data_IF_746346776086
#
_entry.id   IF_746346776086
#
_cell.length_a   1.000
_cell.length_b   1.000
_cell.length_c   1.000
_cell.angle_alpha   90.00
_cell.angle_beta   90.00
_cell.angle_gamma   90.00
#
_symmetry.space_group_name_H-M   'P 1'
#
loop_
_entity.id
_entity.type
_entity.pdbx_description
1 polymer ?
#
# COMPACT_ATOMS: atom_id res chain seq x y z
N UNK A 1 41.03 91.72 -9.88
CA UNK A 1 41.36 90.75 -9.07
C UNK A 1 39.85 89.94 -8.67
N UNK A 2 39.14 89.12 -9.12
CA UNK A 2 38.07 88.37 -9.43
C UNK A 2 38.51 86.76 -8.64
N UNK A 3 37.80 86.77 -7.04
CA UNK A 3 37.47 85.23 -6.48
C UNK A 3 36.48 84.62 -7.68
N UNK A 4 36.82 83.45 -7.87
CA UNK A 4 35.79 82.51 -8.40
C UNK A 4 34.87 81.92 -7.18
N UNK A 5 33.33 81.69 -6.98
CA UNK A 5 32.33 81.41 -6.93
C UNK A 5 32.54 79.61 -6.63
N UNK A 6 32.56 78.96 -5.70
CA UNK A 6 32.27 77.60 -5.43
C UNK A 6 31.14 77.09 -5.37
N UNK A 7 30.42 76.94 -6.20
CA UNK A 7 29.03 75.41 -6.64
C UNK A 7 29.33 74.58 -5.67
N UNK A 8 28.28 74.43 -4.95
CA UNK A 8 28.13 73.00 -4.40
C UNK A 8 27.32 72.22 -5.19
N UNK A 9 27.56 71.03 -6.00
CA UNK A 9 26.73 69.97 -6.09
C UNK A 9 26.02 69.52 -5.07
N UNK A 10 24.86 69.05 -4.99
CA UNK A 10 24.19 68.05 -4.05
C UNK A 10 24.25 67.15 -5.60
N UNK A 11 24.65 66.05 -4.49
CA UNK A 11 24.72 64.58 -4.98
C UNK A 11 23.65 63.49 -4.45
N UNK A 12 21.94 63.58 -4.45
CA UNK A 12 20.85 63.07 -4.64
C UNK A 12 21.27 61.54 -4.45
N UNK A 13 21.51 61.16 -3.83
CA UNK A 13 21.46 59.46 -3.39
C UNK A 13 20.36 58.91 -3.39
N UNK A 14 19.41 58.14 -4.83
CA UNK A 14 18.25 57.56 -4.77
C UNK A 14 18.20 56.17 -4.50
N UNK A 15 18.55 55.83 -2.90
CA UNK A 15 18.13 54.12 -3.04
C UNK A 15 17.37 53.67 -3.37
N UNK A 16 17.50 52.69 -4.30
CA UNK A 16 16.12 52.48 -4.90
C UNK A 16 15.90 50.80 -4.05
N UNK A 17 14.77 50.55 -2.98
CA UNK A 17 15.14 49.46 -2.34
C UNK A 17 14.50 48.45 -3.13
N UNK A 18 15.18 47.72 -3.49
CA UNK A 18 14.78 46.40 -4.34
C UNK A 18 13.81 45.29 -3.29
N UNK A 19 12.49 45.06 -3.31
CA UNK A 19 12.04 44.55 -2.45
C UNK A 19 12.27 43.04 -2.94
N UNK A 20 12.74 41.93 -2.79
CA UNK A 20 12.54 40.72 -3.26
C UNK A 20 11.81 39.91 -2.66
N UNK A 21 10.60 40.03 -3.33
CA UNK A 21 9.24 39.40 -2.64
C UNK A 21 9.60 37.95 -3.53
N UNK A 22 9.76 37.23 -1.95
CA UNK A 22 9.86 35.40 -2.12
C UNK A 22 8.46 35.14 -1.78
N UNK A 23 8.22 34.33 -3.34
CA UNK A 23 7.25 33.67 -2.78
C UNK A 23 7.13 32.38 -2.07
N UNK A 24 6.16 32.52 -1.05
CA UNK A 24 5.68 31.21 0.02
C UNK A 24 6.10 30.21 -0.41
N UNK A 25 7.06 29.55 -0.13
CA UNK A 25 6.66 28.00 -0.34
C UNK A 25 5.67 27.35 0.42
N UNK A 26 5.00 27.17 -0.92
CA UNK A 26 4.08 26.08 -0.31
C UNK A 26 4.20 24.65 0.28
N UNK A 27 4.90 24.07 1.79
CA UNK A 27 5.10 22.90 1.95
C UNK A 27 3.54 22.19 1.83
N UNK A 28 3.73 21.39 0.92
CA UNK A 28 2.86 20.00 0.56
C UNK A 28 3.02 19.51 1.94
N UNK A 29 1.67 19.52 2.40
CA UNK A 29 1.78 18.51 4.02
C UNK A 29 1.51 17.46 3.19
N UNK A 30 2.50 15.90 3.54
CA UNK A 30 2.53 14.78 3.05
C UNK A 30 1.67 14.36 4.20
N UNK A 31 0.23 14.38 2.97
CA UNK A 31 -0.83 13.47 3.46
C UNK A 31 -0.50 11.39 3.75
N UNK A 32 0.06 11.14 4.61
CA UNK A 32 0.22 10.01 4.69
C UNK A 32 -1.22 9.46 4.59
N UNK A 33 -1.10 8.65 3.22
CA UNK A 33 -2.75 7.80 3.33
C UNK A 33 -3.20 7.46 4.49
N UNK A 34 -4.67 7.83 4.88
CA UNK A 34 -5.34 7.68 5.58
C UNK A 34 -5.82 6.67 5.89
N UNK A 35 -5.49 5.52 6.93
CA UNK A 35 -5.54 4.29 7.10
C UNK A 35 -7.21 4.43 7.45
N UNK A 36 -8.28 3.61 6.30
CA UNK A 36 -9.27 3.71 5.97
C UNK A 36 -9.43 2.99 7.28
N UNK A 37 -9.84 3.02 8.65
CA UNK A 37 -10.41 1.94 9.68
C UNK A 37 -11.86 1.69 9.21
N UNK A 38 -11.76 0.81 8.20
CA UNK A 38 -12.65 0.29 7.63
C UNK A 38 -13.38 -0.63 9.01
N UNK A 39 -14.79 -0.61 8.74
CA UNK A 39 -16.00 -0.81 9.41
C UNK A 39 -15.35 -2.53 9.44
N UNK A 40 -15.13 -3.20 10.66
CA UNK A 40 -14.73 -4.64 10.69
C UNK A 40 -15.80 -5.74 9.74
N UNK A 41 -15.75 -5.81 9.16
CA UNK A 41 -16.97 -6.97 8.39
C UNK A 41 -16.20 -8.19 8.66
N UNK A 42 -17.06 -9.21 9.37
CA UNK A 42 -16.48 -10.65 9.46
C UNK A 42 -16.57 -11.31 7.72
N UNK A 43 -15.69 -12.30 7.65
CA UNK A 43 -15.66 -12.88 6.59
C UNK A 43 -14.89 -12.16 5.03
N UNK A 44 -14.78 -10.57 5.63
CA UNK A 44 -14.80 -9.84 4.09
C UNK A 44 -13.22 -9.31 4.86
N UNK A 45 -12.20 -9.28 3.88
CA UNK A 45 -10.90 -8.63 3.48
C UNK A 45 -10.77 -7.54 2.22
N UNK A 46 -9.69 -6.91 2.25
CA UNK A 46 -9.19 -6.44 1.17
C UNK A 46 -7.57 -6.69 0.45
N UNK A 47 -7.82 -6.38 -0.58
CA UNK A 47 -6.54 -6.63 -1.44
C UNK A 47 -5.94 -5.39 -2.18
N UNK A 48 -4.99 -4.96 -1.87
CA UNK A 48 -4.72 -3.98 -2.60
C UNK A 48 -3.13 -4.58 -3.91
N UNK A 49 -3.49 -4.15 -4.72
CA UNK A 49 -2.30 -4.87 -6.12
C UNK A 49 -2.32 -3.81 -7.20
N UNK A 50 -0.38 -3.35 -6.87
CA UNK A 50 -0.07 -2.80 -7.36
C UNK A 50 1.13 -3.09 -9.09
N UNK A 51 1.15 -2.72 -10.21
CA UNK A 51 2.19 -3.36 -10.92
C UNK A 51 2.60 -2.07 -11.32
N UNK A 52 3.99 -2.03 -11.62
CA UNK A 52 4.64 -0.68 -11.98
C UNK A 52 5.92 -1.73 -12.96
N UNK A 53 6.17 -1.91 -14.21
CA UNK A 53 6.71 -2.29 -14.86
C UNK A 53 7.00 -4.09 -14.84
N UNK A 54 8.16 -4.45 -14.04
CA UNK A 54 8.25 -6.06 -13.53
C UNK A 54 8.27 -5.79 -12.34
N UNK A 55 7.45 -5.24 -11.27
CA UNK A 55 7.21 -5.33 -10.21
C UNK A 55 5.86 -5.13 -10.08
N UNK A 56 5.39 -6.61 -8.81
CA UNK A 56 3.88 -6.68 -8.74
C UNK A 56 3.77 -6.28 -7.05
N UNK A 57 3.10 -5.45 -6.40
CA UNK A 57 3.05 -5.57 -4.69
C UNK A 57 1.63 -5.86 -4.88
N UNK A 58 1.60 -6.94 -3.47
CA UNK A 58 0.19 -7.36 -2.80
C UNK A 58 0.28 -6.75 -1.47
N UNK A 59 -1.10 -5.73 -0.93
CA UNK A 59 -0.76 -5.63 0.34
C UNK A 59 -2.69 -6.17 0.74
N UNK A 60 -2.48 -7.39 1.77
CA UNK A 60 -3.53 -7.94 2.18
C UNK A 60 -4.00 -7.44 3.65
N UNK A 61 -5.11 -7.00 4.05
CA UNK A 61 -5.70 -6.58 5.61
C UNK A 61 -6.77 -7.15 5.38
N UNK A 62 -7.16 -7.47 7.07
CA UNK A 62 -8.07 -8.18 7.04
C UNK A 62 -8.40 -8.18 8.77
N UNK A 63 -9.67 -8.61 8.95
CA UNK A 63 -9.68 -9.03 10.36
C UNK A 63 -9.23 -10.45 10.78
N UNK A 64 -8.49 -10.28 11.73
CA UNK A 64 -7.42 -11.58 12.25
C UNK A 64 -8.66 -13.28 11.89
N UNK A 65 -9.68 -12.77 12.72
CA UNK A 65 -10.73 -14.27 12.56
C UNK A 65 -11.28 -14.57 11.42
N UNK A 66 -10.63 -14.18 10.25
CA UNK A 66 -11.35 -14.56 9.02
C UNK A 66 -9.62 -15.31 8.56
N UNK A 67 -8.37 -15.18 9.49
CA UNK A 67 -7.26 -15.73 9.21
C UNK A 67 -7.17 -17.29 9.77
N UNK A 68 -7.37 -16.72 11.33
CA UNK A 68 -7.05 -17.75 11.88
C UNK A 68 -8.31 -18.37 12.82
N UNK A 69 -9.78 -17.98 12.41
CA UNK A 69 -10.46 -18.29 13.68
C UNK A 69 -10.80 -17.49 14.64
N UNK A 70 -9.91 -16.74 15.28
CA UNK A 70 -9.95 -15.68 16.62
C UNK A 70 -9.60 -14.44 16.29
N UNK A 71 -9.49 -13.52 16.79
CA UNK A 71 -9.17 -11.93 17.20
C UNK A 71 -8.69 -11.47 18.38
N UNK A 72 -8.68 -12.50 19.77
CA UNK A 72 -8.42 -12.65 20.61
C UNK A 72 -6.64 -13.27 20.83
N UNK A 73 -5.80 -12.34 21.69
CA UNK A 73 -4.93 -13.29 21.97
C UNK A 73 -5.13 -14.99 21.81
N UNK A 74 -3.62 -15.37 21.85
CA UNK A 74 -4.31 -17.02 21.72
C UNK A 74 -3.92 -17.75 23.19
N UNK A 75 -4.96 -17.79 23.28
CA UNK A 75 -5.49 -18.74 25.01
C UNK A 75 -4.83 -19.98 25.58
N UNK A 76 -4.55 -20.60 24.30
CA UNK A 76 -4.02 -22.09 24.36
C UNK A 76 -2.97 -22.13 23.36
N UNK A 77 -2.57 -23.56 23.53
CA UNK A 77 -1.35 -24.16 22.47
C UNK A 77 -1.77 -24.11 20.92
N UNK A 78 -3.21 -24.92 20.86
CA UNK A 78 -3.55 -25.12 19.86
C UNK A 78 -3.88 -23.68 18.92
N UNK A 79 -4.22 -22.19 19.64
CA UNK A 79 -4.31 -21.53 18.90
C UNK A 79 -2.91 -21.03 18.78
N UNK A 80 -1.78 -21.01 19.31
CA UNK A 80 -1.07 -20.06 19.21
C UNK A 80 -0.21 -21.05 18.18
N UNK A 81 -0.13 -22.33 17.67
CA UNK A 81 0.00 -23.08 16.83
C UNK A 81 -0.62 -22.80 15.44
N UNK A 82 -1.93 -22.36 15.77
CA UNK A 82 -2.74 -22.10 14.69
C UNK A 82 -2.43 -20.88 13.81
N UNK A 83 -2.41 -19.61 14.69
CA UNK A 83 -1.57 -18.24 14.17
C UNK A 83 -0.22 -18.56 14.36
N UNK A 84 1.03 -19.72 14.22
CA UNK A 84 2.31 -19.51 13.77
C UNK A 84 1.68 -20.07 12.44
N UNK A 85 0.84 -20.94 12.27
CA UNK A 85 0.49 -21.39 11.00
C UNK A 85 0.34 -20.84 9.75
N UNK A 86 -0.82 -19.87 10.22
CA UNK A 86 -1.00 -19.01 9.52
C UNK A 86 -0.07 -18.13 8.88
N UNK A 87 0.81 -17.47 9.59
CA UNK A 87 1.61 -16.54 9.45
C UNK A 87 2.86 -17.10 8.55
N UNK A 88 3.11 -18.42 9.24
CA UNK A 88 3.99 -19.45 7.98
C UNK A 88 3.48 -19.25 6.60
N UNK A 89 2.53 -19.49 6.26
CA UNK A 89 1.35 -19.74 4.73
C UNK A 89 1.23 -18.08 4.69
N UNK A 90 1.33 -17.22 4.94
CA UNK A 90 0.91 -16.39 4.32
C UNK A 90 2.69 -15.40 4.07
N UNK A 91 3.68 -16.03 4.93
CA UNK A 91 5.19 -15.54 4.07
C UNK A 91 5.34 -16.47 3.02
N UNK A 92 5.10 -17.36 3.03
CA UNK A 92 4.87 -18.36 1.74
C UNK A 92 4.06 -17.67 0.10
N UNK A 93 3.92 -16.09 0.18
CA UNK A 93 2.84 -15.67 -0.85
C UNK A 93 2.86 -16.46 -2.13
N UNK A 94 3.99 -17.09 -2.84
CA UNK A 94 4.39 -17.64 -3.48
C UNK A 94 2.71 -18.79 -3.79
N UNK A 95 2.57 -19.73 -2.88
CA UNK A 95 1.58 -20.82 -3.06
C UNK A 95 0.04 -19.95 -2.80
N UNK A 96 -0.04 -18.55 -2.32
CA UNK A 96 -1.50 -17.94 -2.68
C UNK A 96 -2.06 -16.91 -3.47
N UNK A 97 -0.72 -16.86 -4.73
CA UNK A 97 -1.14 -16.02 -5.25
C UNK A 97 -0.07 -16.54 -6.80
N UNK A 98 -1.14 -16.73 -7.60
CA UNK A 98 -1.11 -17.77 -8.96
C UNK A 98 -0.66 -16.21 -10.23
N UNK A 99 0.41 -16.25 -10.83
CA UNK A 99 0.35 -15.65 -11.89
C UNK A 99 0.26 -16.57 -13.10
N UNK A 100 -0.04 -15.62 -14.52
CA UNK A 100 0.98 -16.40 -15.48
C UNK A 100 2.35 -17.52 -15.42
N UNK A 101 2.51 -18.40 -15.99
CA UNK A 101 3.80 -18.77 -15.68
C UNK A 101 4.82 -18.01 -17.19
N UNK A 102 4.16 -17.47 -18.16
CA UNK A 102 5.01 -16.94 -19.16
C UNK A 102 5.27 -15.27 -18.53
N UNK A 103 5.05 -14.89 -17.52
CA UNK A 103 5.26 -13.36 -16.79
C UNK A 103 6.37 -14.01 -15.94
N UNK A 104 6.62 -14.93 -15.73
CA UNK A 104 8.32 -15.48 -14.70
C UNK A 104 7.75 -14.65 -13.28
N UNK A 105 7.21 -14.52 -12.81
CA UNK A 105 7.01 -13.79 -11.10
C UNK A 105 7.75 -14.48 -9.95
N UNK A 106 8.68 -14.16 -9.87
CA UNK A 106 8.76 -14.83 -8.52
C UNK A 106 8.84 -13.73 -7.31
N UNK A 107 8.35 -14.63 -6.20
CA UNK A 107 8.29 -14.02 -4.96
C UNK A 107 10.06 -13.36 -4.41
N UNK A 108 9.89 -11.56 -4.09
CA UNK A 108 11.11 -11.20 -3.55
C UNK A 108 10.94 -11.11 -2.49
N UNK A 109 9.81 -10.68 -1.65
CA UNK A 109 9.77 -10.42 -0.15
C UNK A 109 8.50 -10.77 0.15
N UNK A 110 8.41 -11.13 1.52
CA UNK A 110 6.81 -11.31 2.02
C UNK A 110 7.27 -10.94 4.02
N UNK A 111 6.11 -9.51 4.01
CA UNK A 111 6.33 -8.60 5.25
C UNK A 111 5.23 -9.15 6.08
N UNK A 112 4.82 -10.27 7.17
CA UNK A 112 3.99 -10.37 8.09
C UNK A 112 3.92 -10.01 9.48
N UNK A 113 3.12 -9.50 9.50
CA UNK A 113 3.01 -9.06 11.10
C UNK A 113 2.23 -9.67 11.78
N UNK A 114 2.16 -9.96 13.16
CA UNK A 114 1.64 -10.66 14.07
C UNK A 114 0.03 -9.62 14.03
N UNK A 115 -1.22 -10.17 14.28
CA UNK A 115 -1.93 -9.57 15.19
C UNK A 115 -1.68 -8.32 16.02
N UNK A 116 -2.01 -7.26 15.49
CA UNK A 116 -1.97 -6.46 17.04
C UNK A 116 -3.80 -6.24 17.58
N UNK A 117 -3.29 -6.55 18.88
CA UNK A 117 -4.68 -6.69 19.68
C UNK A 117 -5.02 -5.34 19.97
N UNK A 118 -6.02 -4.84 19.96
CA UNK A 118 -6.89 -3.37 20.32
C UNK A 118 -7.75 -4.07 21.63
N UNK A 119 -7.76 -2.89 22.89
CA UNK A 119 -8.52 -3.19 23.85
C UNK A 119 -10.30 -3.41 23.48
N UNK A 120 -10.68 -2.87 22.35
CA UNK A 120 -12.25 -3.78 21.98
C UNK A 120 -12.07 -4.48 21.50
N UNK A 121 -11.14 -5.95 21.06
CA UNK A 121 -11.11 -7.20 21.25
C UNK A 121 -11.52 -7.50 19.60
N UNK A 122 -11.08 -6.75 18.81
CA UNK A 122 -10.58 -6.80 17.35
C UNK A 122 -9.19 -7.17 17.28
N UNK A 123 -8.87 -7.17 16.07
CA UNK A 123 -7.30 -7.39 15.85
C UNK A 123 -7.59 -7.73 14.28
N UNK A 124 -7.12 -6.84 12.99
CA UNK A 124 -6.24 -7.26 12.24
C UNK A 124 -4.76 -7.80 12.17
N UNK A 125 -4.91 -9.00 10.98
CA UNK A 125 -3.37 -9.23 10.20
C UNK A 125 -3.64 -8.41 8.96
N UNK A 126 -2.52 -7.96 9.04
CA UNK A 126 -1.43 -7.29 7.49
C UNK A 126 -0.62 -8.38 6.76
N UNK A 127 -0.76 -8.54 5.56
CA UNK A 127 0.37 -9.22 5.01
C UNK A 127 0.82 -8.40 3.53
N UNK A 128 1.86 -8.19 3.39
CA UNK A 128 2.84 -7.74 1.97
C UNK A 128 3.90 -8.64 1.28
N UNK A 129 3.62 -8.97 0.42
CA UNK A 129 4.27 -9.40 -0.74
C UNK A 129 4.85 -8.35 -2.09
N UNK A 130 6.42 -8.60 -2.22
CA UNK A 130 6.59 -8.32 -3.39
C UNK A 130 7.09 -9.34 -4.66
N UNK A 131 6.92 -9.65 -6.07
CA UNK A 131 6.80 -9.76 -6.80
C UNK A 131 8.04 -9.37 -8.16
N UNK A 132 8.77 -10.26 -8.69
CA UNK A 132 9.62 -9.47 -9.60
C UNK A 132 9.25 -10.53 -10.82
N UNK A 133 8.82 -9.70 -11.93
CA UNK A 133 7.93 -10.64 -12.95
C UNK A 133 9.17 -10.49 -14.63
N UNK A 134 9.78 -11.42 -14.61
CA UNK A 134 10.48 -11.25 -15.81
C UNK A 134 10.37 -10.99 -17.20
N UNK A 135 8.84 -10.97 -17.79
CA UNK A 135 8.26 -11.07 -18.52
C UNK A 135 6.79 -10.40 -18.40
N UNK A 136 6.87 -9.27 -18.04
CA UNK A 136 5.47 -8.32 -17.42
C UNK A 136 4.61 -8.03 -18.24
N UNK A 137 4.88 -7.90 -19.86
CA UNK A 137 4.05 -8.12 -20.72
C UNK A 137 2.77 -9.23 -20.84
N UNK A 138 3.42 -10.38 -20.29
CA UNK A 138 2.75 -11.48 -20.32
C UNK A 138 1.50 -11.36 -18.72
N UNK A 139 1.69 -10.58 -17.75
CA UNK A 139 1.12 -10.88 -16.55
C UNK A 139 -0.34 -9.86 -16.47
N UNK A 140 -1.39 -10.97 -17.12
CA UNK A 140 -2.81 -10.49 -17.25
C UNK A 140 -3.57 -10.76 -16.38
N UNK A 141 -3.45 -11.65 -15.32
CA UNK A 141 -4.50 -12.07 -14.20
C UNK A 141 -3.49 -12.26 -13.33
N UNK A 142 -4.13 -12.00 -11.61
CA UNK A 142 -3.36 -12.73 -10.62
C UNK A 142 -4.77 -13.47 -9.86
N UNK A 143 -4.66 -14.83 -9.61
CA UNK A 143 -5.27 -15.50 -8.75
C UNK A 143 -5.19 -15.71 -7.04
N UNK A 144 -5.92 -15.08 -6.12
CA UNK A 144 -5.76 -15.26 -5.37
C UNK A 144 -6.48 -16.56 -4.53
N UNK A 145 -5.69 -17.36 -4.16
CA UNK A 145 -6.39 -19.21 -3.58
C UNK A 145 -6.46 -18.50 -1.76
N UNK A 146 -6.77 -17.52 -1.81
CA UNK A 146 -7.05 -16.77 -0.10
C UNK A 146 -8.08 -17.62 0.50
N UNK A 147 -9.43 -18.14 -0.31
CA UNK A 147 -10.60 -18.47 0.28
C UNK A 147 -10.15 -19.86 0.78
N UNK A 148 -8.99 -20.68 -0.13
CA UNK A 148 -8.63 -22.06 0.03
C UNK A 148 -7.96 -22.41 1.32
N UNK A 149 -6.95 -21.23 1.34
CA UNK A 149 -6.21 -20.89 2.63
C UNK A 149 -6.43 -20.65 3.77
N UNK A 150 -7.94 -20.13 3.60
CA UNK A 150 -8.05 -19.24 4.93
C UNK A 150 -9.68 -19.40 4.83
N UNK A 151 -10.48 -20.29 4.83
CA UNK A 151 -12.05 -20.70 4.97
C UNK A 151 -13.06 -19.74 5.68
N UNK A 152 -12.25 -18.52 6.57
CA UNK A 152 -12.93 -17.59 7.22
C UNK A 152 -13.37 -16.76 6.40
N UNK A 153 -12.30 -16.46 4.95
CA UNK A 153 -13.09 -14.90 4.28
C UNK A 153 -14.11 -15.51 3.34
N UNK A 154 -14.81 -15.09 3.45
CA UNK A 154 -16.16 -15.22 2.33
C UNK A 154 -16.24 -14.62 0.84
N UNK A 155 -15.30 -12.93 1.28
CA UNK A 155 -14.84 -12.00 0.33
C UNK A 155 -13.79 -11.43 0.34
N UNK A 156 -12.99 -10.54 -0.88
CA UNK A 156 -11.48 -10.31 -0.44
C UNK A 156 -12.11 -8.81 -1.76
N UNK A 157 -12.52 -7.74 -0.72
CA UNK A 157 -12.32 -6.29 -1.83
C UNK A 157 -11.23 -6.27 -2.80
N UNK A 158 -10.79 -6.28 -4.08
CA UNK A 158 -9.71 -6.04 -4.67
C UNK A 158 -9.82 -4.90 -5.01
N UNK A 159 -8.72 -3.87 -4.94
CA UNK A 159 -8.05 -2.49 -5.88
C UNK A 159 -6.53 -2.79 -6.68
N UNK A 160 -6.97 -2.56 -7.97
CA UNK A 160 -5.35 -3.08 -8.89
C UNK A 160 -5.38 -1.18 -9.22
N UNK A 161 -4.09 -1.29 -9.10
CA UNK A 161 -3.50 0.18 -9.77
C UNK A 161 -2.24 -0.61 -10.45
N UNK A 162 -2.30 0.21 -12.07
CA UNK A 162 -1.30 0.14 -13.05
C UNK A 162 -1.16 0.48 -14.20
N UNK A 163 -0.37 0.87 -14.77
CA UNK A 163 -0.01 1.65 -15.97
C UNK A 163 -1.23 2.10 -16.56
N UNK A 164 -1.86 0.88 -16.99
CA UNK A 164 -3.09 1.24 -17.76
C UNK A 164 -4.22 1.52 -17.27
N UNK A 165 -4.24 1.68 -15.79
CA UNK A 165 -5.66 2.20 -15.21
C UNK A 165 -5.96 2.03 -13.86
N UNK A 166 -6.39 1.89 -13.32
CA UNK A 166 -7.33 1.10 -11.96
C UNK A 166 -8.55 0.42 -11.91
N UNK A 167 -9.12 -0.65 -10.83
CA UNK A 167 -10.06 -1.80 -11.48
C UNK A 167 -10.33 -1.95 -9.92
N UNK A 168 -11.36 -1.92 -9.61
CA UNK A 168 -11.85 -2.49 -8.40
C UNK A 168 -12.53 -4.16 -9.17
N UNK A 169 -12.80 -5.09 -7.67
CA UNK A 169 -13.59 -6.32 -8.13
C UNK A 169 -13.33 -6.65 -6.72
N UNK A 170 -14.56 -7.70 -6.63
CA UNK A 170 -14.71 -8.78 -5.50
C UNK A 170 -14.28 -9.99 -5.84
N UNK A 171 -13.45 -10.66 -4.95
CA UNK A 171 -13.57 -12.00 -5.32
C UNK A 171 -14.05 -12.88 -4.11
N UNK A 172 -14.92 -13.94 -4.46
CA UNK A 172 -15.42 -14.77 -3.89
C UNK A 172 -14.73 -16.07 -3.92
N UNK A 173 -15.56 -17.36 -3.26
CA UNK A 173 -14.99 -18.92 -3.55
C UNK A 173 -14.97 -19.25 -5.02
N UNK A 174 -16.17 -18.64 -5.73
CA UNK A 174 -16.35 -19.27 -7.28
C UNK A 174 -15.61 -17.96 -7.90
N UNK A 175 -15.02 -17.17 -7.59
CA UNK A 175 -14.26 -15.84 -8.31
C UNK A 175 -13.18 -15.54 -7.88
N UNK A 176 -12.49 -16.52 -7.99
CA UNK A 176 -10.65 -16.24 -7.14
C UNK A 176 -9.85 -15.79 -8.50
N UNK A 177 -10.30 -15.11 -9.57
CA UNK A 177 -9.01 -14.89 -10.61
C UNK A 177 -9.99 -13.00 -10.77
N UNK A 178 -8.53 -11.85 -11.10
CA UNK A 178 -8.81 -10.75 -11.26
C UNK A 178 -7.81 -10.73 -12.79
N UNK A 179 -8.51 -10.37 -13.63
CA UNK A 179 -7.66 -9.58 -14.73
C UNK A 179 -7.36 -7.80 -14.85
N UNK A 180 -6.09 -8.07 -14.77
CA UNK A 180 -5.33 -6.94 -15.01
C UNK A 180 -5.57 -5.66 -16.04
N UNK A 181 -5.87 -4.46 -15.79
CA UNK A 181 -6.11 -3.37 -16.64
C UNK A 181 -4.66 -3.84 -17.94
N UNK A 182 -5.29 -2.97 -18.93
CA UNK A 182 -4.43 -3.56 -20.03
C UNK A 182 -4.44 -1.90 -21.36
#
# INVERSE_FOLDING_TARGET
MHAPSRSRLLAIALLVHFSLLLPPVATAADTAPSRSLGTHEHGTATLGIAVDGESVTLELDGPAGNFVGFEHRPANPEQTAALARTLNLLRNGASLFLMPPGARCRLQSAAVSPPEYGADGHANLEAFWEFRCGSPAALNWIEARLFTAFPGTEKVAVSIVAAAGQKAVVLTPGTTRVLLPR
#
